data_IF_846217987692
#
_entry.id   IF_846217987692
#
_cell.length_a   1.000
_cell.length_b   1.000
_cell.length_c   1.000
_cell.angle_alpha   90.00
_cell.angle_beta   90.00
_cell.angle_gamma   90.00
#
_symmetry.space_group_name_H-M   'P 1'
#
loop_
_entity.id
_entity.type
_entity.pdbx_description
1 polymer ?
#
# COMPACT_ATOMS: atom_id res chain seq x y z
N UNK A 1 2.58 14.99 -17.88
CA UNK A 1 1.19 14.78 -17.88
C UNK A 1 0.46 15.31 -16.34
N UNK A 2 -0.52 15.65 -16.38
CA UNK A 2 -0.61 16.30 -14.78
C UNK A 2 -1.98 15.11 -14.74
N UNK A 3 -2.82 15.20 -13.34
CA UNK A 3 -3.74 14.42 -13.05
C UNK A 3 -4.93 15.17 -12.53
N UNK A 4 -6.26 15.36 -13.14
CA UNK A 4 -7.22 15.78 -13.11
C UNK A 4 -7.75 15.11 -11.13
N UNK A 5 -7.36 13.89 -10.85
CA UNK A 5 -7.84 12.85 -9.49
C UNK A 5 -7.10 14.00 -8.59
N UNK A 6 -8.03 14.38 -7.59
CA UNK A 6 -7.29 15.14 -6.43
C UNK A 6 -7.80 13.88 -5.23
N UNK A 7 -6.61 12.84 -4.50
CA UNK A 7 -7.00 11.90 -3.97
C UNK A 7 -7.69 12.29 -2.38
N UNK A 8 -7.16 13.33 -1.95
CA UNK A 8 -7.75 14.26 -0.96
C UNK A 8 -9.04 13.96 -0.63
N UNK A 9 -9.60 14.66 -2.10
CA UNK A 9 -11.22 14.93 -2.48
C UNK A 9 -12.01 14.02 -3.04
N UNK A 10 -11.67 12.81 -3.00
CA UNK A 10 -12.16 11.27 -3.69
C UNK A 10 -12.77 10.49 -1.99
N UNK A 11 -14.22 10.36 -2.92
CA UNK A 11 -14.88 9.34 -1.87
C UNK A 11 -14.96 7.79 -2.62
N UNK A 12 -14.92 7.08 -1.61
CA UNK A 12 -15.43 6.09 -1.51
C UNK A 12 -16.61 5.29 -1.29
N UNK A 13 -17.32 5.19 -2.15
CA UNK A 13 -18.97 5.31 -1.28
C UNK A 13 -19.61 6.44 -1.12
N UNK A 14 -19.88 6.76 0.82
CA UNK A 14 -20.03 7.60 1.34
C UNK A 14 -18.79 8.09 2.05
N UNK A 15 -17.38 7.39 2.42
CA UNK A 15 -16.13 7.95 2.93
C UNK A 15 -15.64 8.49 2.30
N UNK A 16 -14.13 8.81 3.03
CA UNK A 16 -13.30 9.40 2.47
C UNK A 16 -12.45 8.69 1.72
N UNK A 17 -11.42 8.88 0.69
CA UNK A 17 -10.70 8.07 0.11
C UNK A 17 -9.65 7.48 1.34
N UNK A 18 -8.95 8.20 1.78
CA UNK A 18 -7.98 7.89 3.14
C UNK A 18 -8.37 7.24 3.71
N UNK A 19 -9.54 7.44 4.55
CA UNK A 19 -10.25 6.51 5.78
C UNK A 19 -10.74 5.29 5.22
N UNK A 20 -10.91 5.00 3.89
CA UNK A 20 -11.81 3.75 3.75
C UNK A 20 -10.34 3.16 3.45
N UNK A 21 -9.62 3.25 2.51
CA UNK A 21 -8.26 3.01 2.25
C UNK A 21 -7.80 2.23 3.69
N UNK A 22 -7.34 3.18 4.46
CA UNK A 22 -6.80 3.05 6.20
C UNK A 22 -7.51 1.39 6.82
N UNK A 23 -8.78 1.69 6.52
CA UNK A 23 -9.50 0.32 6.91
C UNK A 23 -9.57 -1.20 5.91
N UNK A 24 -9.15 -0.90 4.83
CA UNK A 24 -9.03 -1.99 3.68
C UNK A 24 -7.60 -2.62 4.03
N UNK A 25 -6.84 -1.92 5.05
CA UNK A 25 -5.14 -2.33 4.82
C UNK A 25 -5.13 -3.30 6.45
N UNK A 26 -4.49 -4.32 6.40
CA UNK A 26 -3.78 -5.10 7.61
C UNK A 26 -2.60 -5.71 7.06
N UNK A 27 -1.73 -5.55 8.29
CA UNK A 27 -1.62 -4.30 9.25
C UNK A 27 -1.47 -3.17 8.90
N UNK A 28 -2.49 -2.13 9.89
CA UNK A 28 -2.37 -0.88 9.37
C UNK A 28 -1.12 -0.13 9.07
N UNK A 29 -1.15 0.59 8.10
CA UNK A 29 0.38 1.05 7.71
C UNK A 29 0.22 3.11 8.00
N UNK A 30 1.08 4.15 8.12
CA UNK A 30 1.06 5.24 7.56
C UNK A 30 0.85 5.27 6.27
N UNK A 31 -0.44 5.77 5.89
CA UNK A 31 -0.31 5.85 4.73
C UNK A 31 -0.55 7.42 4.52
N UNK A 32 -0.05 8.32 3.94
CA UNK A 32 0.00 10.07 3.56
C UNK A 32 -0.66 10.34 1.80
N UNK A 33 -1.36 10.82 1.69
CA UNK A 33 -2.19 11.52 0.55
C UNK A 33 -1.95 12.91 0.22
N UNK A 34 -1.24 13.29 -0.32
CA UNK A 34 -0.63 14.48 -1.15
C UNK A 34 -1.07 14.97 -2.62
N UNK A 35 -1.94 15.93 -2.36
CA UNK A 35 -2.35 17.02 -3.48
C UNK A 35 -1.54 18.28 -3.89
N UNK A 36 -0.92 18.46 -4.76
CA UNK A 36 -0.02 19.36 -4.98
C UNK A 36 0.05 19.76 -6.61
N UNK A 37 0.35 21.20 -6.72
CA UNK A 37 0.74 22.00 -7.98
C UNK A 37 1.88 22.14 -8.35
N UNK A 38 2.45 21.40 -9.27
CA UNK A 38 3.47 21.95 -9.95
C UNK A 38 3.78 22.38 -11.24
N UNK A 39 4.13 23.13 -11.94
CA UNK A 39 4.10 24.33 -13.17
C UNK A 39 2.65 24.14 -14.11
N UNK A 40 1.79 24.59 -13.52
CA UNK A 40 0.87 24.55 -13.53
C UNK A 40 0.34 22.91 -13.78
N UNK A 41 0.56 22.26 -13.13
CA UNK A 41 0.27 21.00 -13.75
C UNK A 41 -0.07 20.20 -12.12
N UNK A 42 -1.23 19.57 -12.18
CA UNK A 42 -2.03 18.71 -10.66
C UNK A 42 -1.10 17.92 -10.56
N UNK A 43 -1.02 17.19 -9.19
CA UNK A 43 -0.21 15.92 -8.79
C UNK A 43 -1.15 15.00 -7.80
N UNK A 44 -1.58 14.15 -7.47
CA UNK A 44 -1.95 13.56 -6.27
C UNK A 44 -0.45 12.21 -6.05
N UNK A 45 -0.38 12.57 -4.50
CA UNK A 45 0.63 11.18 -4.46
C UNK A 45 0.26 10.37 -3.09
N UNK A 46 0.58 9.23 -3.19
CA UNK A 46 0.40 8.51 -1.76
C UNK A 46 1.60 7.81 -1.19
N UNK A 47 2.24 8.69 -0.50
CA UNK A 47 3.25 7.99 0.86
C UNK A 47 3.09 6.72 1.43
N UNK A 48 3.59 5.90 1.88
CA UNK A 48 3.12 4.28 2.50
C UNK A 48 4.69 4.13 2.81
N UNK A 49 4.42 3.61 4.07
CA UNK A 49 5.52 3.57 4.60
C UNK A 49 5.44 2.15 4.96
N UNK A 50 6.53 1.86 4.61
CA UNK A 50 7.23 -0.31 4.93
C UNK A 50 6.21 -0.63 5.89
N UNK A 51 5.62 -2.46 6.09
CA UNK A 51 5.74 -2.80 7.22
C UNK A 51 6.49 -3.89 7.28
N UNK A 52 6.94 -4.06 8.54
CA UNK A 52 8.36 -4.59 9.07
C UNK A 52 7.58 -6.08 9.65
N UNK A 53 6.34 -6.56 9.90
CA UNK A 53 6.27 -7.83 10.95
C UNK A 53 5.35 -8.45 9.52
N UNK A 54 4.66 -8.32 8.78
CA UNK A 54 4.51 -8.79 7.82
C UNK A 54 3.83 -8.51 6.12
N UNK A 55 3.36 -9.32 5.28
CA UNK A 55 2.93 -8.41 4.13
C UNK A 55 1.51 -8.04 4.35
N UNK A 56 1.79 -6.49 3.78
CA UNK A 56 0.26 -5.45 3.59
C UNK A 56 -0.86 -6.33 3.14
N UNK A 57 -2.14 -6.69 3.43
CA UNK A 57 -3.30 -7.41 2.93
C UNK A 57 -4.14 -5.98 2.36
N UNK A 58 -4.38 -5.85 1.55
CA UNK A 58 -5.35 -5.37 1.08
C UNK A 58 -7.13 -6.07 0.72
N UNK A 59 -8.29 -5.65 1.74
CA UNK A 59 -9.33 -6.30 1.80
C UNK A 59 -9.60 -7.80 2.21
N UNK A 60 -8.11 -8.25 2.85
CA UNK A 60 -7.80 -9.80 3.13
C UNK A 60 -6.85 -10.21 2.59
N UNK A 61 -6.66 -9.90 1.36
CA UNK A 61 -5.31 -10.84 0.34
C UNK A 61 -4.03 -9.68 0.01
N UNK A 62 -3.18 -10.67 0.16
CA UNK A 62 -1.82 -10.03 0.15
C UNK A 62 -1.63 -10.19 -1.39
N UNK A 63 -0.98 -8.86 -2.09
CA UNK A 63 -0.81 -8.72 -3.17
C UNK A 63 1.01 -8.42 -3.51
N UNK A 64 1.69 -8.62 -4.23
CA UNK A 64 2.49 -8.54 -4.82
C UNK A 64 2.51 -7.83 -6.32
N UNK A 65 3.80 -6.94 -6.42
CA UNK A 65 3.99 -6.25 -7.73
C UNK A 65 5.30 -6.63 -8.47
N UNK A 66 5.02 -7.08 -9.41
CA UNK A 66 6.52 -7.84 -10.23
C UNK A 66 6.25 -7.18 -11.98
N UNK A 67 7.11 -5.81 -11.82
CA UNK A 67 6.92 -4.73 -12.73
C UNK A 67 5.80 -4.21 -12.03
N UNK A 68 4.99 -3.94 -13.77
CA UNK A 68 3.83 -3.07 -13.79
C UNK A 68 2.76 -3.73 -13.31
N UNK A 69 2.92 -5.12 -13.22
CA UNK A 69 1.45 -6.32 -12.47
C UNK A 69 1.24 -6.50 -11.55
N UNK A 70 -0.02 -6.64 -10.62
CA UNK A 70 -0.21 -6.63 -9.59
C UNK A 70 -1.11 -8.07 -9.34
N UNK A 71 -0.32 -9.02 -8.48
CA UNK A 71 -0.49 -10.42 -8.45
C UNK A 71 -0.98 -10.85 -7.31
N UNK A 72 -1.58 -11.99 -6.72
CA UNK A 72 -1.59 -12.59 -5.59
C UNK A 72 -0.58 -13.17 -5.21
N UNK A 73 0.14 -12.85 -3.98
CA UNK A 73 1.02 -13.06 -2.91
C UNK A 73 1.19 -14.78 -2.95
N UNK A 74 0.30 -15.07 -2.92
CA UNK A 74 -0.16 -16.15 -2.66
C UNK A 74 -0.05 -17.08 -4.23
N UNK A 75 0.08 -16.98 -4.89
CA UNK A 75 0.41 -17.55 -6.49
C UNK A 75 2.27 -17.78 -6.34
N UNK A 76 2.91 -17.01 -5.34
CA UNK A 76 4.12 -17.05 -5.72
C UNK A 76 5.04 -17.23 -4.42
N UNK A 77 4.50 -18.57 -4.06
CA UNK A 77 5.25 -19.05 -2.61
C UNK A 77 7.01 -18.94 -2.36
N UNK A 78 7.84 -18.72 -3.65
CA UNK A 78 8.95 -18.55 -3.50
C UNK A 78 9.11 -16.69 -3.05
N UNK A 79 8.50 -15.97 -3.57
CA UNK A 79 8.65 -14.92 -3.13
C UNK A 79 7.90 -14.58 -1.62
N UNK A 80 7.10 -15.43 -1.72
CA UNK A 80 6.15 -14.86 -0.29
C UNK A 80 7.24 -15.27 0.70
N UNK A 81 8.29 -16.63 0.97
CA UNK A 81 9.08 -16.89 1.45
C UNK A 81 10.57 -15.86 1.67
N UNK A 82 10.72 -15.23 0.52
CA UNK A 82 11.43 -14.19 -0.04
C UNK A 82 11.38 -12.55 0.89
N UNK A 83 9.75 -12.17 0.98
CA UNK A 83 9.33 -11.58 2.34
C UNK A 83 9.71 -11.57 3.00
N UNK A 84 9.02 -12.56 3.87
CA UNK A 84 8.64 -12.73 5.18
C UNK A 84 10.06 -13.32 5.58
N UNK A 85 11.11 -13.17 5.06
CA UNK A 85 12.76 -13.02 5.47
C UNK A 85 12.82 -11.48 5.46
N UNK A 86 12.43 -10.87 4.81
CA UNK A 86 13.07 -9.32 4.65
C UNK A 86 12.19 -8.52 5.84
N UNK A 87 10.87 -8.93 6.24
CA UNK A 87 10.10 -8.11 7.20
C UNK A 87 10.34 -8.85 8.47
N UNK A 88 10.54 -10.47 8.32
CA UNK A 88 10.63 -10.70 9.74
C UNK A 88 12.04 -10.81 10.31
N UNK A 89 13.26 -10.76 9.65
CA UNK A 89 14.43 -10.19 10.26
C UNK A 89 14.48 -10.01 11.58
N UNK A 90 13.92 -8.74 11.93
CA UNK A 90 13.74 -8.67 13.08
C UNK A 90 12.89 -9.13 14.23
N UNK A 91 11.78 -9.92 14.10
CA UNK A 91 10.83 -10.79 14.69
C UNK A 91 11.33 -12.07 15.32
N UNK A 92 11.35 -12.51 16.15
CA UNK A 92 11.74 -13.48 16.70
C UNK A 92 12.70 -14.89 16.20
N UNK A 93 13.76 -14.40 16.66
CA UNK A 93 15.00 -15.19 17.31
C UNK A 93 14.76 -15.20 18.55
N UNK A 94 13.80 -16.05 18.96
CA UNK A 94 13.90 -17.05 20.32
C UNK A 94 12.82 -17.11 20.71
N UNK A 95 13.28 -18.72 21.86
CA UNK A 95 14.13 -19.62 21.88
C UNK A 95 13.18 -21.12 21.30
#
# INVERSE_FOLDING_TARGET
>A
MGTELRLQKLKQGNEDFTNWLSRMIEPRVLIEVLDFSCDGLAYSVIAIEPSYERPVKFSGVEFIRIGENKKKLAEFPEHERALWIATGGAASRQP
#
